data_IF_844532440984
#
_entry.id   IF_844532440984
#
_cell.length_a   1.000
_cell.length_b   1.000
_cell.length_c   1.000
_cell.angle_alpha   90.00
_cell.angle_beta   90.00
_cell.angle_gamma   90.00
#
_symmetry.space_group_name_H-M   'P 1'
#
loop_
_entity.id
_entity.type
_entity.pdbx_description
1 polymer ?
#
# COMPACT_ATOMS: atom_id res chain seq x y z
N UNK A 1 -11.19 6.13 12.19
CA UNK A 1 -11.19 5.26 10.49
C UNK A 1 -11.21 4.42 10.34
N UNK A 2 -12.34 4.33 9.22
CA UNK A 2 -12.88 2.93 9.02
C UNK A 2 -12.10 1.74 8.41
N UNK A 3 -12.49 1.09 8.33
CA UNK A 3 -11.72 -0.26 7.84
C UNK A 3 -12.51 -1.42 7.45
N UNK A 4 -11.76 -1.83 6.20
CA UNK A 4 -12.82 -2.75 5.46
C UNK A 4 -12.18 -4.10 5.27
N UNK A 5 -11.78 -5.14 5.23
CA UNK A 5 -10.56 -6.28 6.09
C UNK A 5 -10.76 -6.41 3.88
N UNK A 6 -9.46 -6.52 3.53
CA UNK A 6 -9.41 -7.03 2.22
C UNK A 6 -8.16 -7.64 1.64
N UNK A 7 -8.05 -8.83 1.10
CA UNK A 7 -6.38 -8.81 1.14
C UNK A 7 -6.07 -8.94 -0.52
N UNK A 8 -6.98 -8.38 -1.23
CA UNK A 8 -6.47 -7.87 -2.55
C UNK A 8 -6.83 -8.75 -3.32
N UNK A 9 -7.31 -9.76 -3.04
CA UNK A 9 -7.26 -11.38 -3.74
C UNK A 9 -6.48 -12.72 -3.43
N UNK A 10 -5.39 -12.09 -2.53
CA UNK A 10 -4.70 -13.06 -1.93
C UNK A 10 -4.92 -14.80 -2.43
N UNK A 11 -6.11 -14.86 -1.34
CA UNK A 11 -6.55 -15.86 -0.94
C UNK A 11 -7.43 -17.03 -2.52
N UNK A 12 -7.14 -16.50 -3.39
CA UNK A 12 -7.91 -17.05 -4.64
C UNK A 12 -6.61 -17.78 -5.26
N UNK A 13 -5.36 -17.61 -4.89
CA UNK A 13 -3.67 -17.88 -5.53
C UNK A 13 -2.94 -18.51 -4.34
N UNK A 14 -3.06 -18.05 -3.12
CA UNK A 14 -1.90 -18.54 -1.81
C UNK A 14 -3.10 -18.32 -1.07
N UNK A 15 -2.75 -19.76 -0.64
CA UNK A 15 -3.17 -20.48 1.34
C UNK A 15 -2.79 -20.00 2.48
N UNK A 16 -1.36 -19.24 2.18
CA UNK A 16 -0.72 -18.99 3.16
C UNK A 16 -1.28 -17.27 3.48
N UNK A 17 -1.45 -17.15 5.04
CA UNK A 17 -2.30 -16.01 5.25
C UNK A 17 -1.26 -14.99 6.18
N UNK A 18 0.06 -15.71 6.26
CA UNK A 18 0.64 -14.40 6.97
C UNK A 18 2.28 -14.40 6.62
N UNK A 19 2.40 -13.67 5.48
CA UNK A 19 3.16 -13.40 4.48
C UNK A 19 3.62 -11.83 4.25
N UNK A 20 4.62 -11.54 4.30
CA UNK A 20 5.10 -9.80 3.91
C UNK A 20 4.84 -9.62 1.81
N UNK A 21 3.64 -9.83 1.60
CA UNK A 21 3.08 -9.31 0.70
C UNK A 21 2.14 -7.75 0.63
N UNK A 22 2.86 -7.30 1.60
CA UNK A 22 1.81 -5.62 1.86
C UNK A 22 1.64 -4.77 0.88
N UNK A 23 2.60 -4.63 -0.43
CA UNK A 23 2.57 -4.28 -1.09
C UNK A 23 2.06 -4.71 -3.07
N UNK A 24 1.77 -5.93 -2.69
CA UNK A 24 0.40 -7.00 -3.83
C UNK A 24 -0.38 -6.14 -3.36
N UNK A 25 -0.56 -6.56 -1.76
CA UNK A 25 -1.99 -6.31 -1.26
C UNK A 25 -2.26 -4.85 -1.99
N UNK A 26 -1.98 -3.78 -1.05
CA UNK A 26 -2.27 -2.34 -1.34
C UNK A 26 -2.55 -2.36 -2.54
N UNK A 27 -1.75 -2.56 -3.95
CA UNK A 27 -1.74 -2.35 -5.30
C UNK A 27 -2.74 -2.98 -5.98
N UNK A 28 -3.68 -4.27 -5.07
CA UNK A 28 -4.39 -4.57 -6.15
C UNK A 28 -5.57 -4.26 -5.60
N UNK A 29 -5.86 -3.58 -4.09
CA UNK A 29 -7.02 -3.14 -3.65
C UNK A 29 -7.25 -1.72 -4.08
N UNK A 30 -6.28 -0.59 -4.26
CA UNK A 30 -5.40 0.47 -4.83
C UNK A 30 -6.46 0.39 -6.50
N UNK A 31 -5.89 -0.34 -7.21
CA UNK A 31 -5.93 -0.61 -8.57
C UNK A 31 -7.75 -1.05 -9.10
N UNK A 32 -7.75 -2.20 -7.99
CA UNK A 32 -9.21 -3.08 -8.81
C UNK A 32 -8.28 -4.13 -9.54
N UNK A 33 -6.91 -4.14 -9.66
CA UNK A 33 -6.92 -5.33 -10.61
C UNK A 33 -6.26 -6.68 -9.76
N UNK A 34 -6.24 -7.41 -10.72
CA UNK A 34 -6.07 -9.49 -10.14
C UNK A 34 -4.88 -9.18 -9.37
N UNK A 35 -4.77 -9.67 -8.39
CA UNK A 35 -3.74 -10.12 -7.30
C UNK A 35 -2.85 -10.28 -8.43
N UNK A 36 -3.05 -11.76 -8.83
CA UNK A 36 -2.15 -12.64 -9.52
C UNK A 36 -1.31 -11.67 -10.48
N UNK A 37 -2.08 -10.97 -11.30
CA UNK A 37 -1.56 -9.44 -12.18
C UNK A 37 -0.40 -8.81 -11.63
N UNK A 38 -0.73 -8.21 -10.35
CA UNK A 38 0.01 -7.18 -9.72
C UNK A 38 1.39 -8.42 -9.15
N UNK A 39 0.79 -9.49 -9.02
CA UNK A 39 1.87 -10.42 -8.35
C UNK A 39 3.14 -10.34 -9.34
N UNK A 40 2.56 -10.94 -10.60
CA UNK A 40 3.57 -11.19 -11.96
C UNK A 40 4.16 -10.00 -11.94
N UNK A 41 3.48 -8.77 -12.45
CA UNK A 41 4.37 -7.45 -12.52
C UNK A 41 5.35 -7.00 -12.07
N UNK A 42 4.95 -7.06 -10.67
CA UNK A 42 5.91 -6.50 -9.50
C UNK A 42 7.23 -7.72 -9.70
N UNK A 43 6.81 -9.08 -9.85
CA UNK A 43 8.32 -9.75 -9.81
C UNK A 43 8.65 -9.64 -11.08
N UNK A 44 8.11 -9.42 -12.30
CA UNK A 44 9.12 -9.22 -13.41
C UNK A 44 9.88 -7.75 -13.82
N UNK A 45 9.58 -6.74 -12.81
CA UNK A 45 10.28 -5.94 -12.65
C UNK A 45 11.53 -5.90 -11.36
N UNK A 46 11.05 -6.94 -10.72
CA UNK A 46 11.80 -7.41 -9.52
C UNK A 46 12.69 -8.05 -9.66
N UNK A 47 13.49 -8.53 -11.25
CA UNK A 47 14.29 -9.27 -12.32
C UNK A 47 14.10 -10.72 -11.80
N UNK A 48 12.92 -11.45 -11.77
CA UNK A 48 12.02 -12.89 -11.20
C UNK A 48 11.85 -12.85 -10.45
N UNK A 49 12.35 -12.04 -9.69
CA UNK A 49 12.04 -12.86 -7.94
C UNK A 49 10.71 -12.24 -7.39
N UNK A 50 10.45 -13.03 -6.65
CA UNK A 50 8.69 -12.84 -6.12
C UNK A 50 8.94 -11.66 -5.36
N UNK A 51 7.76 -11.34 -5.05
CA UNK A 51 7.52 -9.92 -3.95
C UNK A 51 6.72 -10.97 -2.80
N UNK A 52 6.48 -11.85 -2.58
CA UNK A 52 5.88 -12.63 -1.71
C UNK A 52 6.19 -12.03 -0.06
N UNK A 53 7.70 -12.01 -0.23
CA UNK A 53 8.16 -11.77 1.56
C UNK A 53 8.50 -10.29 1.39
N UNK A 54 8.01 -9.33 0.35
CA UNK A 54 8.54 -7.76 0.56
C UNK A 54 8.85 -7.53 -0.70
N UNK A 55 8.78 -6.09 -1.07
CA UNK A 55 8.96 -5.45 -2.12
C UNK A 55 9.25 -4.60 -2.16
N UNK A 56 11.07 -4.14 -2.86
CA UNK A 56 12.08 -3.45 -2.70
C UNK A 56 10.86 -2.08 -3.21
N UNK A 57 10.91 -0.66 -2.35
CA UNK A 57 11.14 0.25 -2.29
C UNK A 57 10.93 0.75 -3.89
N UNK A 58 11.76 0.44 -4.82
CA UNK A 58 12.35 0.81 -6.20
C UNK A 58 11.88 -0.01 -7.26
N UNK A 59 11.55 -0.97 -6.38
CA UNK A 59 9.92 -1.66 -7.71
C UNK A 59 8.77 -1.11 -7.58
N UNK A 60 8.49 -0.62 -6.14
CA UNK A 60 7.12 -0.50 -5.87
C UNK A 60 6.88 1.18 -6.81
N UNK A 61 7.81 1.92 -6.53
CA UNK A 61 8.06 3.65 -7.30
C UNK A 61 7.58 2.96 -8.55
N UNK A 62 8.38 2.37 -9.09
CA UNK A 62 8.14 2.31 -10.80
C UNK A 62 7.14 1.79 -11.29
N UNK A 63 6.42 0.53 -10.54
CA UNK A 63 5.60 0.17 -10.66
C UNK A 63 4.19 1.01 -11.21
N UNK A 64 4.41 1.77 -9.75
CA UNK A 64 3.13 2.93 -9.42
C UNK A 64 3.18 4.39 -10.39
N UNK A 65 4.43 4.65 -10.67
CA UNK A 65 4.59 5.51 -11.69
C UNK A 65 3.80 5.32 -13.16
N UNK A 66 4.00 4.06 -13.69
CA UNK A 66 3.78 3.61 -14.86
C UNK A 66 1.99 3.63 -14.78
N UNK A 67 1.66 3.36 -13.73
CA UNK A 67 0.13 2.92 -13.01
C UNK A 67 -0.95 4.66 -13.04
N UNK A 68 0.04 5.58 -12.98
CA UNK A 68 -0.01 7.38 -12.99
C UNK A 68 -0.32 7.86 -11.73
N UNK A 69 0.86 6.68 -10.82
CA UNK A 69 0.41 7.46 -9.55
C UNK A 69 1.37 8.35 -8.89
N UNK A 70 1.41 9.59 -8.59
CA UNK A 70 2.30 10.31 -8.10
C UNK A 70 2.68 10.11 -6.17
N UNK A 71 3.87 10.17 -6.14
CA UNK A 71 4.42 10.20 -4.54
C UNK A 71 4.36 11.45 -4.49
N UNK A 72 3.84 11.37 -3.02
CA UNK A 72 3.97 12.32 -2.12
C UNK A 72 4.52 12.25 -0.67
N UNK A 73 5.43 12.96 -0.57
CA UNK A 73 6.29 12.61 0.90
C UNK A 73 5.60 13.71 1.99
N UNK A 74 4.74 13.26 3.33
CA UNK A 74 4.97 13.40 4.19
C UNK A 74 6.03 13.70 5.70
N UNK A 75 6.79 12.93 5.16
CA UNK A 75 7.91 13.13 6.28
C UNK A 75 9.56 13.39 6.25
N UNK A 76 9.89 14.18 6.55
CA UNK A 76 11.07 13.59 6.15
C UNK A 76 12.61 13.78 6.85
N UNK A 77 13.71 13.37 7.05
CA UNK A 77 14.39 12.97 8.25
C UNK A 77 15.03 14.22 8.75
N UNK A 78 14.27 13.61 10.29
CA UNK A 78 14.91 14.97 11.30
C UNK A 78 13.24 15.60 11.37
N UNK A 79 12.29 15.32 10.62
CA UNK A 79 10.77 16.21 11.21
C UNK A 79 10.15 15.58 12.28
N UNK A 80 10.40 14.69 12.07
CA UNK A 80 8.97 14.15 12.78
C UNK A 80 7.77 13.65 12.29
N UNK A 81 7.34 13.06 13.06
CA UNK A 81 5.62 12.57 12.09
C UNK A 81 4.73 13.89 11.96
N UNK A 82 4.49 13.92 10.71
CA UNK A 82 3.41 15.05 10.40
C UNK A 82 2.23 14.60 9.84
N UNK A 83 2.09 13.49 9.59
CA UNK A 83 1.22 12.94 9.04
C UNK A 83 0.37 11.67 9.43
N UNK A 84 -1.11 11.52 10.35
CA UNK A 84 -1.23 10.07 11.04
C UNK A 84 -2.08 9.41 9.93
N UNK A 85 -2.35 8.08 10.22
CA UNK A 85 -3.34 7.16 9.20
C UNK A 85 -4.79 7.71 10.23
N UNK A 86 -5.08 9.00 9.96
CA UNK A 86 -6.41 9.34 10.12
C UNK A 86 -6.94 10.29 8.92
N UNK A 87 -8.43 10.14 8.47
CA UNK A 87 -8.98 10.33 7.50
C UNK A 87 -9.28 12.26 7.67
N UNK A 88 -8.70 12.65 8.52
CA UNK A 88 -8.93 14.04 8.41
C UNK A 88 -7.64 14.46 7.88
N UNK A 89 -6.74 13.83 7.53
CA UNK A 89 -5.21 14.41 8.09
C UNK A 89 -4.74 13.47 6.70
N UNK A 90 -5.54 12.81 5.63
CA UNK A 90 -5.38 12.49 4.18
C UNK A 90 -6.58 13.00 3.17
N UNK A 91 -5.57 13.37 2.32
CA UNK A 91 -6.51 13.88 1.06
C UNK A 91 -7.74 12.44 0.95
N UNK A 92 -9.05 12.92 0.32
CA UNK A 92 -9.78 12.14 -0.66
C UNK A 92 -9.22 11.34 -2.15
N UNK A 93 -9.81 10.21 -2.73
CA UNK A 93 -9.26 9.93 -3.56
C UNK A 93 -8.79 8.31 -3.33
N UNK A 94 -8.03 7.63 -4.41
CA UNK A 94 -6.83 6.43 -3.88
C UNK A 94 -5.65 6.74 -3.38
N UNK A 95 -5.55 5.80 -2.62
CA UNK A 95 -3.95 6.43 -1.94
C UNK A 95 -3.32 5.00 -1.65
N UNK A 96 -2.07 4.66 -1.76
CA UNK A 96 -0.90 3.73 -1.18
C UNK A 96 -0.47 4.23 -0.06
N UNK A 97 -0.89 3.96 1.32
CA UNK A 97 0.26 4.21 2.19
C UNK A 97 1.38 3.94 2.32
N UNK A 98 2.14 4.69 2.65
CA UNK A 98 3.28 4.17 3.05
C UNK A 98 3.75 4.17 4.66
N UNK A 99 3.67 3.50 5.96
CA UNK A 99 4.03 3.24 6.42
C UNK A 99 5.47 2.42 7.33
N UNK A 100 5.73 2.44 8.62
CA UNK A 100 6.59 2.05 8.88
C UNK A 100 6.70 0.25 8.62
N UNK A 101 7.52 -0.43 7.96
CA UNK A 101 7.46 -1.81 7.28
C UNK A 101 5.95 -2.25 6.97
N UNK A 102 5.23 -1.38 6.18
CA UNK A 102 3.80 -1.69 5.26
C UNK A 102 3.53 -0.47 5.04
N UNK A 103 2.74 -1.43 3.58
CA UNK A 103 1.76 -0.36 2.83
C UNK A 103 0.64 -1.06 2.81
N UNK A 104 -0.42 -0.09 2.79
CA UNK A 104 -1.94 -0.37 2.75
C UNK A 104 -2.69 0.66 1.90
N UNK A 105 -3.63 0.33 1.75
CA UNK A 105 -4.61 1.39 0.59
C UNK A 105 -5.37 1.59 1.24
N UNK A 106 -5.82 2.98 1.07
CA UNK A 106 -6.85 3.78 1.59
C UNK A 106 -7.80 4.60 0.62
N UNK A 107 -8.61 4.71 0.52
CA UNK A 107 -9.77 4.86 -0.61
C UNK A 107 -10.70 5.86 0.26
N UNK A 108 -11.03 7.23 0.43
CA UNK A 108 -11.84 8.36 0.84
C UNK A 108 -12.00 7.76 2.09
N UNK A 109 -10.89 7.43 2.73
CA UNK A 109 -10.73 7.75 4.45
C UNK A 109 -11.10 5.85 4.78
N UNK A 110 -11.00 5.21 4.31
CA UNK A 110 -11.55 4.06 4.48
C UNK A 110 -10.33 3.30 4.17
N UNK A 111 -9.54 2.22 5.26
CA UNK A 111 -8.50 1.42 5.36
C UNK A 111 -9.01 0.24 4.54
N UNK A 112 -8.16 -0.12 3.53
CA UNK A 112 -8.83 -1.32 2.52
C UNK A 112 -7.41 -2.70 2.98
N UNK A 113 -7.02 -3.81 3.80
CA UNK A 113 -6.11 -4.10 4.42
C UNK A 113 -6.92 -5.72 5.26
N UNK A 114 -5.96 -6.22 5.85
CA UNK A 114 -6.02 -7.69 6.47
C UNK A 114 -6.12 -6.93 7.91
N UNK A 115 -5.71 -6.14 8.17
CA UNK A 115 -6.05 -5.97 9.53
C UNK A 115 -6.09 -4.15 9.30
N UNK A 116 -6.83 -3.29 10.60
CA UNK A 116 -6.69 -2.08 10.95
C UNK A 116 -5.22 -1.65 11.42
N UNK A 117 -4.24 -1.08 10.22
CA UNK A 117 -2.98 -0.62 10.40
C UNK A 117 -3.21 0.65 11.00
N UNK A 118 -3.97 1.77 11.65
CA UNK A 118 -3.98 2.87 11.84
C UNK A 118 -3.53 2.79 13.03
N UNK A 119 -3.51 1.93 13.94
CA UNK A 119 -3.24 1.77 15.52
C UNK A 119 -4.08 2.75 16.17
N UNK A 120 -5.05 2.75 16.35
CA UNK A 120 -6.34 3.88 16.60
C UNK A 120 -5.97 5.19 16.48
N UNK A 121 -5.28 5.18 15.07
CA UNK A 121 -4.98 6.76 14.24
C UNK A 121 -3.98 7.51 14.89
N UNK A 122 -2.90 6.61 15.35
CA UNK A 122 -1.51 7.53 15.79
C UNK A 122 -0.66 6.85 14.72
N UNK A 123 -0.51 5.35 14.16
CA UNK A 123 0.56 5.93 13.05
C UNK A 123 0.99 6.42 12.38
N UNK A 124 1.90 6.69 11.95
CA UNK A 124 2.56 7.57 10.93
C UNK A 124 2.46 7.34 10.07
N UNK A 125 2.48 8.54 8.84
CA UNK A 125 2.23 8.31 7.40
C UNK A 125 3.32 8.81 7.06
N UNK A 126 4.69 8.14 6.55
CA UNK A 126 6.00 8.61 5.68
C UNK A 126 5.60 9.02 4.55
N UNK A 127 4.73 9.13 3.69
CA UNK A 127 4.06 9.70 2.28
C UNK A 127 2.86 8.65 1.86
N UNK A 128 2.85 8.98 0.94
CA UNK A 128 1.98 8.21 -0.10
C UNK A 128 1.87 8.35 -1.47
N UNK A 129 1.51 7.74 -2.27
CA UNK A 129 1.04 7.64 -3.69
C UNK A 129 -0.34 7.67 -3.79
N UNK A 130 -0.75 8.78 -4.66
CA UNK A 130 -1.56 9.35 -4.83
C UNK A 130 -2.41 9.26 -6.90
N UNK A 131 -3.33 8.81 -7.46
CA UNK A 131 -3.99 8.53 -8.33
C UNK A 131 -4.68 9.99 -8.62
N UNK A 132 -4.95 11.04 -9.51
CA UNK A 132 -5.56 12.20 -9.51
C UNK A 132 -6.60 11.71 -10.71
#
# INVERSE_FOLDING_TARGET
>A
MKFIYSDGGRSKYFKASNVGDCAVRAIANATGKDYKEVYNSLKKLNNGKTCRNGTPNEVTKKYLKEQGYEWIATMRPGTGCKVHLKEEELPTGTLIVRLSKHLSCVKNGIIYDTYDCSRDETRCVYGYWIKR
#
